data_IF_384383651704
#
_entry.id   IF_384383651704
#
_cell.length_a   1.000
_cell.length_b   1.000
_cell.length_c   1.000
_cell.angle_alpha   90.00
_cell.angle_beta   90.00
_cell.angle_gamma   90.00
#
_symmetry.space_group_name_H-M   'P 1'
#
loop_
_entity.id
_entity.type
_entity.pdbx_description
1 polymer ?
#
# COMPACT_ATOMS: atom_id res chain seq x y z
N UNK A 1 2.61 -6.60 19.21
CA UNK A 1 2.51 -4.76 19.25
C UNK A 1 2.83 -4.49 17.91
N UNK A 2 1.66 -4.57 17.20
CA UNK A 2 2.10 -3.80 15.80
C UNK A 2 2.93 -2.19 15.82
N UNK A 3 3.92 -1.85 14.72
CA UNK A 3 4.34 -0.86 14.91
C UNK A 3 3.20 0.22 13.32
N UNK A 4 3.12 1.07 14.19
CA UNK A 4 1.61 1.81 13.16
C UNK A 4 2.54 2.66 12.22
N UNK A 5 4.22 3.25 12.15
CA UNK A 5 4.70 3.86 11.46
C UNK A 5 5.07 3.10 10.31
N UNK A 6 5.55 2.02 11.07
CA UNK A 6 5.98 0.81 9.81
C UNK A 6 4.87 0.01 9.03
N UNK A 7 3.57 0.25 9.72
CA UNK A 7 2.53 -0.35 9.13
C UNK A 7 2.22 0.75 7.57
N UNK A 8 1.98 2.09 8.31
CA UNK A 8 1.68 2.96 7.30
C UNK A 8 3.00 3.20 6.12
N UNK A 9 4.16 2.87 6.15
CA UNK A 9 5.20 2.83 5.48
C UNK A 9 5.22 1.78 4.48
N UNK A 10 4.84 0.84 4.60
CA UNK A 10 4.17 -0.68 4.00
C UNK A 10 3.01 -0.26 3.17
N UNK A 11 2.29 0.17 3.46
CA UNK A 11 0.73 0.60 3.03
C UNK A 11 1.01 1.58 1.89
N UNK A 12 2.01 2.35 2.23
CA UNK A 12 2.34 3.47 1.22
C UNK A 12 3.59 3.05 0.31
N UNK A 13 4.00 1.99 0.82
CA UNK A 13 5.43 1.21 -0.79
C UNK A 13 4.49 0.43 -1.25
N UNK A 14 3.39 -0.70 -1.05
CA UNK A 14 2.95 -1.15 -1.44
C UNK A 14 2.18 -0.71 -2.73
N UNK A 15 0.82 0.73 -2.52
CA UNK A 15 0.44 1.45 -2.57
C UNK A 15 1.46 2.06 -4.26
N UNK A 16 2.52 2.79 -3.89
CA UNK A 16 3.51 3.62 -4.69
C UNK A 16 4.03 2.56 -5.52
N UNK A 17 4.40 1.87 -5.15
CA UNK A 17 5.59 0.60 -5.92
C UNK A 17 5.11 -0.09 -6.75
N UNK A 18 3.38 0.11 -6.51
CA UNK A 18 2.68 -1.06 -7.82
C UNK A 18 2.87 -1.29 -9.29
N UNK A 19 3.32 0.27 -9.72
CA UNK A 19 3.95 0.27 -11.08
C UNK A 19 4.85 -0.63 -11.41
N UNK A 20 6.35 -0.43 -10.65
CA UNK A 20 7.78 -1.52 -11.04
C UNK A 20 7.43 -2.74 -11.05
N UNK A 21 6.06 -3.27 -10.50
CA UNK A 21 6.48 -4.86 -10.93
C UNK A 21 5.37 -5.27 -11.66
N UNK A 22 4.91 -4.41 -12.43
CA UNK A 22 3.56 -4.73 -13.44
C UNK A 22 4.53 -4.47 -14.95
N UNK A 23 5.26 -3.46 -14.27
CA UNK A 23 6.50 -3.10 -15.66
C UNK A 23 7.77 -4.29 -15.53
N UNK A 24 8.14 -4.78 -14.91
CA UNK A 24 9.16 -6.29 -14.88
C UNK A 24 8.38 -7.38 -14.77
N UNK A 25 7.47 -7.65 -15.03
CA UNK A 25 6.57 -8.99 -15.29
C UNK A 25 7.44 -9.84 -16.23
N UNK A 26 8.17 -8.88 -16.93
CA UNK A 26 8.77 -9.13 -18.96
C UNK A 26 10.59 -9.46 -18.79
N UNK A 27 11.19 -9.21 -17.29
CA UNK A 27 12.55 -9.99 -17.54
C UNK A 27 12.87 -10.62 -16.35
N UNK A 28 14.11 -11.65 -16.83
CA UNK A 28 14.11 -12.82 -16.03
C UNK A 28 14.95 -12.70 -14.40
N UNK A 29 14.77 -13.50 -13.71
CA UNK A 29 15.30 -14.12 -12.60
C UNK A 29 16.37 -12.90 -12.18
N UNK A 30 16.24 -13.24 -11.01
CA UNK A 30 17.65 -12.71 -10.23
C UNK A 30 17.29 -12.75 -8.26
N UNK A 31 17.64 -13.44 -7.64
CA UNK A 31 17.70 -13.73 -6.45
C UNK A 31 18.42 -12.98 -5.44
N UNK A 32 18.45 -11.35 -5.53
CA UNK A 32 19.69 -10.72 -4.78
C UNK A 32 18.38 -10.02 -3.55
N UNK A 33 18.67 -9.89 -2.23
CA UNK A 33 19.25 -9.14 -1.13
C UNK A 33 18.68 -7.80 -1.34
N UNK A 34 17.60 -7.12 -1.35
CA UNK A 34 17.46 -5.57 -0.78
C UNK A 34 16.98 -5.59 0.25
N UNK A 35 18.17 -5.20 1.06
CA UNK A 35 18.77 -4.21 1.91
C UNK A 35 18.64 -2.74 0.82
N UNK A 36 17.60 -2.34 0.31
CA UNK A 36 17.45 -1.21 -0.18
C UNK A 36 17.28 0.14 0.90
N UNK A 37 17.97 0.74 1.58
CA UNK A 37 18.15 1.92 1.95
C UNK A 37 17.67 3.20 0.88
N UNK A 38 16.17 3.38 0.52
CA UNK A 38 16.15 3.85 -0.29
C UNK A 38 14.81 4.72 0.10
N UNK A 39 14.73 5.89 1.11
CA UNK A 39 13.97 6.65 1.52
C UNK A 39 13.37 7.58 0.93
N UNK A 40 13.30 7.81 -0.21
CA UNK A 40 13.22 9.20 -0.67
C UNK A 40 12.89 10.19 -2.25
N UNK A 41 11.75 8.89 -2.42
CA UNK A 41 11.30 8.74 -4.02
C UNK A 41 10.39 8.28 -4.49
N UNK A 42 9.77 8.20 -3.70
CA UNK A 42 8.25 7.93 -3.79
C UNK A 42 7.15 8.58 -2.98
N UNK A 43 7.12 9.85 -4.16
CA UNK A 43 6.14 10.65 -3.60
C UNK A 43 4.89 11.14 -4.05
N UNK A 44 4.67 10.22 -5.17
CA UNK A 44 3.50 9.89 -5.85
C UNK A 44 2.75 8.29 -5.73
N UNK A 45 1.41 8.26 -6.09
CA UNK A 45 0.62 7.11 -6.07
C UNK A 45 0.46 6.52 -7.43
N UNK A 46 1.29 5.76 -7.84
CA UNK A 46 1.35 4.82 -9.19
C UNK A 46 -0.22 4.49 -9.61
N UNK A 47 -1.06 5.68 -9.49
CA UNK A 47 -2.51 5.57 -10.38
C UNK A 47 -3.12 4.70 -9.18
N UNK A 48 -4.58 4.46 -9.70
CA UNK A 48 -5.54 3.93 -8.74
C UNK A 48 -5.14 2.67 -7.95
N UNK A 49 -5.17 2.64 -7.15
CA UNK A 49 -5.01 1.24 -6.11
C UNK A 49 -6.45 1.08 -5.68
N UNK A 50 -6.47 -0.66 -5.22
CA UNK A 50 -7.65 -1.20 -4.46
C UNK A 50 -7.46 -1.27 -3.49
N UNK A 51 -8.26 -1.32 -2.44
CA UNK A 51 -7.94 -1.50 -0.27
C UNK A 51 -7.62 -2.62 -0.72
N UNK A 52 -8.71 -4.06 -1.40
CA UNK A 52 -8.36 -5.69 -1.22
C UNK A 52 -6.98 -6.07 -1.84
N UNK A 53 -6.45 -5.37 -2.96
CA UNK A 53 -5.69 -5.36 -3.47
C UNK A 53 -3.73 -5.22 -2.68
N UNK A 54 -4.44 -4.06 -1.87
CA UNK A 54 -3.22 -3.48 -0.85
C UNK A 54 -3.38 -4.70 0.37
N UNK A 55 -4.20 -4.99 0.83
CA UNK A 55 -4.26 -5.79 2.52
C UNK A 55 -3.81 -7.18 1.54
N UNK A 56 -4.24 -7.47 0.44
CA UNK A 56 -3.96 -8.76 0.15
C UNK A 56 -2.07 -8.87 -0.42
N UNK A 57 -1.57 -7.87 -0.80
CA UNK A 57 0.04 -7.66 -0.71
C UNK A 57 0.66 -7.91 1.02
N UNK A 58 0.13 -6.76 1.50
CA UNK A 58 0.27 -6.98 2.94
C UNK A 58 0.28 -8.30 3.98
N UNK A 59 -1.20 -8.74 3.44
CA UNK A 59 -0.73 -10.40 4.21
C UNK A 59 0.48 -11.10 3.85
N UNK A 60 1.29 -10.95 2.35
CA UNK A 60 2.32 -11.76 2.12
C UNK A 60 3.57 -11.14 3.05
N UNK A 61 3.68 -9.98 3.28
CA UNK A 61 4.57 -9.56 4.00
C UNK A 61 4.88 -9.55 5.46
N UNK A 62 3.48 -9.72 6.27
CA UNK A 62 3.19 -10.02 7.36
C UNK A 62 3.50 -11.43 8.04
N UNK A 63 3.87 -11.96 8.91
CA UNK A 63 3.96 -14.00 9.32
C UNK A 63 2.50 -13.66 10.06
N UNK A 64 1.49 -14.46 9.89
CA UNK A 64 0.20 -15.10 10.30
C UNK A 64 -0.30 -14.18 11.76
N UNK A 65 0.98 -14.80 12.65
CA UNK A 65 0.75 -14.51 14.16
C UNK A 65 0.36 -12.76 14.11
N UNK A 66 0.83 -12.11 13.07
CA UNK A 66 0.71 -11.04 13.38
C UNK A 66 -0.33 -10.37 12.57
N UNK A 67 -0.81 -10.88 11.66
CA UNK A 67 -1.79 -10.96 11.08
C UNK A 67 -3.31 -10.71 11.83
N UNK A 68 -3.66 -11.35 13.13
CA UNK A 68 -4.42 -11.13 13.98
C UNK A 68 -4.91 -9.77 14.42
N UNK A 69 -3.31 -9.25 14.89
CA UNK A 69 -3.23 -8.04 15.10
C UNK A 69 -4.18 -7.10 14.12
N UNK A 70 -3.44 -6.88 12.79
CA UNK A 70 -4.30 -6.19 11.29
C UNK A 70 -5.13 -6.81 11.20
N UNK A 71 -5.76 -6.51 11.55
CA UNK A 71 -7.64 -6.40 11.17
C UNK A 71 -8.06 -5.29 10.05
N UNK A 72 -8.84 -5.85 9.55
CA UNK A 72 -9.24 -4.90 7.67
C UNK A 72 -9.58 -3.52 8.31
N UNK A 73 -10.51 -3.26 9.59
CA UNK A 73 -10.66 -1.79 10.36
C UNK A 73 -9.25 -1.09 10.72
N UNK A 74 -8.40 -1.77 10.86
CA UNK A 74 -6.99 -0.92 11.89
C UNK A 74 -6.37 -0.69 10.42
N UNK A 75 -6.16 -1.80 9.25
CA UNK A 75 -5.87 -0.93 7.92
C UNK A 75 -6.27 0.09 7.47
N UNK A 76 -7.63 0.13 7.44
CA UNK A 76 -8.70 1.24 6.80
C UNK A 76 -8.22 2.55 7.57
N UNK A 77 -8.22 2.21 8.83
CA UNK A 77 -7.66 3.90 10.15
C UNK A 77 -6.66 4.66 9.25
N UNK A 78 -5.06 3.50 9.36
CA UNK A 78 -3.90 3.95 8.67
C UNK A 78 -4.39 4.42 7.18
N UNK A 79 -5.09 4.06 6.36
CA UNK A 79 -5.76 4.57 5.11
C UNK A 79 -6.35 5.32 5.40
N UNK A 80 -7.20 6.14 5.93
CA UNK A 80 -7.52 7.07 6.49
C UNK A 80 -6.33 8.33 6.90
N UNK A 81 -5.85 7.95 7.70
CA UNK A 81 -4.15 8.87 7.51
C UNK A 81 -3.58 9.05 7.09
N UNK A 82 -3.08 8.09 5.98
CA UNK A 82 -2.28 8.57 5.30
C UNK A 82 -2.81 9.14 3.74
N UNK A 83 -4.71 9.20 3.74
CA UNK A 83 -5.23 10.11 2.87
C UNK A 83 -4.72 11.56 3.53
N UNK A 84 -5.32 12.08 4.55
CA UNK A 84 -4.85 13.12 4.95
C UNK A 84 -3.16 13.76 4.81
N UNK A 85 -2.08 12.84 5.03
CA UNK A 85 -0.91 12.84 4.94
C UNK A 85 -0.36 13.13 3.36
N UNK A 86 -0.86 12.42 2.55
CA UNK A 86 -0.65 11.99 1.08
C UNK A 86 -1.74 12.70 -0.01
N UNK A 87 -2.51 13.86 0.78
CA UNK A 87 -3.32 13.81 -0.35
C UNK A 87 -4.18 12.85 -1.25
N UNK A 88 -4.94 11.88 -0.35
CA UNK A 88 -5.55 10.51 -1.47
C UNK A 88 -6.78 10.90 -1.18
N UNK A 89 -7.24 10.51 -2.60
CA UNK A 89 -8.99 10.22 -2.59
C UNK A 89 -9.12 8.75 -2.46
N UNK A 90 -10.24 9.02 -1.65
CA UNK A 90 -10.83 7.48 -1.80
C UNK A 90 -12.29 7.16 -1.84
N UNK A 91 -12.74 6.32 -2.60
CA UNK A 91 -13.89 6.69 -3.53
C UNK A 91 -14.23 4.85 -3.28
N UNK A 92 -15.56 4.80 -2.56
CA UNK A 92 -16.84 3.36 -2.52
C UNK A 92 -17.28 2.92 -3.59
N UNK A 93 -17.48 1.60 -3.62
CA UNK A 93 -18.83 1.35 -5.35
C UNK A 93 -20.27 1.04 -4.24
N UNK A 94 -20.81 0.70 -5.07
CA UNK A 94 -22.45 0.52 -4.87
C UNK A 94 -22.86 -0.31 -3.19
N UNK A 95 -21.82 -1.30 -3.96
CA UNK A 95 -21.80 -2.77 -2.98
C UNK A 95 -20.87 -2.45 -1.69
N UNK A 96 -20.51 -1.36 -1.63
CA UNK A 96 -19.33 -1.05 -0.30
C UNK A 96 -18.23 -2.03 -0.24
N UNK A 97 -18.12 -2.87 -1.03
CA UNK A 97 -17.05 -4.38 -1.18
C UNK A 97 -15.28 -4.01 -1.04
N UNK A 98 -15.31 -3.02 -1.85
CA UNK A 98 -13.84 -2.59 -2.25
C UNK A 98 -13.91 -1.18 -2.33
N UNK A 99 -12.57 -0.24 -2.08
CA UNK A 99 -12.37 0.96 -2.25
C UNK A 99 -11.18 1.06 -3.33
N UNK A 100 -11.02 2.19 -4.23
CA UNK A 100 -10.54 2.49 -4.89
C UNK A 100 -10.13 3.98 -4.08
N UNK A 101 -8.34 3.47 -4.45
CA UNK A 101 -7.34 4.90 -3.68
C UNK A 101 -7.29 5.60 -4.79
N UNK A 102 -7.13 6.85 -5.01
CA UNK A 102 -6.39 7.95 -6.09
C UNK A 102 -5.23 8.94 -4.95
N UNK A 103 -4.33 9.70 -5.73
CA UNK A 103 -4.38 10.33 -5.46
C UNK A 103 -4.57 11.63 -5.97
N UNK A 104 -4.79 12.72 -5.16
CA UNK A 104 -5.17 13.98 -6.03
C UNK A 104 -4.31 15.10 -6.41
N UNK A 105 -4.07 15.34 -6.98
CA UNK A 105 -2.77 16.52 -7.39
C UNK A 105 -3.83 18.33 -7.17
N UNK A 106 -3.55 18.96 -6.51
CA UNK A 106 -4.63 20.26 -7.14
C UNK A 106 -3.24 21.03 -7.96
N UNK A 107 -3.47 21.15 -9.14
CA UNK A 107 -3.03 22.15 -9.77
C UNK A 107 -3.32 23.79 -9.52
#
# INVERSE_FOLDING_TARGET
RVNIRKLKDNIWREMAGGDRRKSQAMDLAQPADMSLDGDDDLTALAGNQKFSDVISSLKNVYPTEKLEDLSVSFCFICLLHLANERNLRIEGDASLCDLVIAQDHFD
#
